data_IF_017432004539
#
_entry.id   IF_017432004539
#
_cell.length_a   1.000
_cell.length_b   1.000
_cell.length_c   1.000
_cell.angle_alpha   90.00
_cell.angle_beta   90.00
_cell.angle_gamma   90.00
#
_symmetry.space_group_name_H-M   'P 1'
#
loop_
_entity.id
_entity.type
_entity.pdbx_description
1 polymer ?
#
# COMPACT_ATOMS: atom_id res chain seq x y z
N UNK A 1 22.59 -9.54 -5.16
CA UNK A 1 21.18 -8.91 -5.53
C UNK A 1 20.23 -8.99 -4.58
N UNK A 2 19.26 -8.21 -4.96
CA UNK A 2 18.01 -8.28 -3.63
C UNK A 2 17.11 -7.40 -4.54
N UNK A 3 16.31 -8.01 -5.14
CA UNK A 3 15.49 -7.46 -6.42
C UNK A 3 14.38 -6.97 -5.73
N UNK A 4 13.73 -8.11 -4.41
CA UNK A 4 12.39 -7.53 -3.50
C UNK A 4 12.39 -6.43 -3.12
N UNK A 5 13.77 -5.72 -3.00
CA UNK A 5 13.86 -4.25 -1.97
C UNK A 5 13.98 -3.61 -2.94
N UNK A 6 15.44 -3.77 -4.47
CA UNK A 6 15.52 -2.78 -5.18
C UNK A 6 15.00 -2.28 -6.18
N UNK A 7 13.81 -3.15 -6.20
CA UNK A 7 12.75 -3.05 -7.24
C UNK A 7 13.35 -3.62 -8.98
N UNK A 8 15.00 -3.86 -8.91
CA UNK A 8 15.56 -3.78 -10.51
C UNK A 8 15.95 -5.68 -10.30
N UNK A 9 16.18 -5.93 -11.66
CA UNK A 9 16.52 -6.91 -11.62
C UNK A 9 18.45 -7.38 -11.61
N UNK A 10 18.67 -8.28 -12.22
CA UNK A 10 20.19 -8.95 -11.83
C UNK A 10 20.81 -7.66 -13.23
N UNK A 11 20.59 -6.78 -14.08
CA UNK A 11 21.07 -5.49 -14.97
C UNK A 11 20.52 -4.50 -14.40
N UNK A 12 19.94 -5.02 -12.93
CA UNK A 12 19.81 -2.81 -12.79
C UNK A 12 18.46 -2.36 -13.74
N UNK A 13 17.95 -2.95 -14.53
CA UNK A 13 16.25 -3.10 -15.05
C UNK A 13 14.91 -2.66 -14.46
N UNK A 14 14.41 -1.86 -14.35
CA UNK A 14 13.26 -2.16 -13.22
C UNK A 14 12.29 -3.30 -13.66
N UNK A 15 11.82 -4.02 -12.39
CA UNK A 15 10.99 -5.09 -12.44
C UNK A 15 9.68 -5.32 -13.04
N UNK A 16 9.54 -5.97 -14.79
CA UNK A 16 8.16 -5.99 -15.18
C UNK A 16 7.70 -7.11 -14.36
N UNK A 17 6.99 -7.09 -13.16
CA UNK A 17 6.85 -8.05 -12.76
C UNK A 17 5.06 -7.72 -12.20
N UNK A 18 4.89 -6.57 -12.26
CA UNK A 18 3.71 -6.27 -11.91
C UNK A 18 3.64 -5.78 -10.13
N UNK A 19 4.56 -4.74 -10.13
CA UNK A 19 4.98 -3.91 -8.65
C UNK A 19 4.58 -5.07 -7.10
N UNK A 20 5.57 -6.42 -7.86
CA UNK A 20 5.81 -7.49 -6.91
C UNK A 20 6.71 -6.96 -5.28
N UNK A 21 7.58 -6.08 -6.01
CA UNK A 21 8.35 -5.68 -4.67
C UNK A 21 8.32 -5.03 -3.78
N UNK A 22 9.08 -4.75 -2.48
CA UNK A 22 8.74 -3.89 -1.42
C UNK A 22 7.74 -2.75 -1.43
N UNK A 23 6.78 -2.74 -0.78
CA UNK A 23 6.04 -1.47 -0.31
C UNK A 23 6.30 -1.30 0.78
N UNK A 24 6.27 0.01 1.33
CA UNK A 24 6.66 0.61 2.67
C UNK A 24 5.41 1.51 2.69
N UNK A 25 5.01 0.67 3.48
CA UNK A 25 3.54 1.05 4.02
C UNK A 25 3.08 1.96 5.64
N UNK A 26 3.15 3.27 5.42
CA UNK A 26 3.10 4.21 6.91
C UNK A 26 1.96 3.53 7.58
N UNK A 27 2.31 3.35 8.97
CA UNK A 27 1.02 2.57 9.87
C UNK A 27 0.95 4.01 10.78
N UNK A 28 -0.35 3.88 11.33
CA UNK A 28 -0.47 4.83 12.78
C UNK A 28 -1.45 4.14 13.56
N UNK A 29 -0.62 3.63 14.42
CA UNK A 29 -1.17 2.19 15.47
C UNK A 29 -1.83 2.44 16.42
N UNK A 30 -1.43 3.97 17.48
CA UNK A 30 -1.89 4.70 18.59
C UNK A 30 -3.18 5.32 17.79
N UNK A 31 -3.31 5.84 16.92
CA UNK A 31 -4.84 6.71 16.42
C UNK A 31 -4.67 8.12 15.93
N UNK A 32 -3.46 8.46 16.51
CA UNK A 32 -2.86 9.78 17.08
C UNK A 32 -2.73 10.85 15.83
N UNK A 33 -2.75 10.23 14.50
CA UNK A 33 -2.27 10.52 13.23
C UNK A 33 -1.34 11.05 12.82
N UNK A 34 0.03 10.33 13.72
CA UNK A 34 1.20 10.46 13.15
C UNK A 34 1.79 8.99 13.03
N UNK A 35 3.07 8.99 12.07
CA UNK A 35 3.07 7.79 11.70
C UNK A 35 4.37 7.33 12.93
N UNK A 36 4.21 6.01 13.42
CA UNK A 36 4.71 5.41 14.69
C UNK A 36 5.32 4.17 13.99
N UNK A 37 4.62 3.33 12.81
CA UNK A 37 4.99 2.30 12.26
C UNK A 37 4.90 2.56 10.54
N UNK A 38 5.95 1.30 10.22
CA UNK A 38 6.22 0.42 8.98
C UNK A 38 6.34 -0.48 9.06
N UNK A 39 5.01 -0.80 7.50
CA UNK A 39 5.38 -2.46 7.39
C UNK A 39 5.68 -2.13 5.94
N UNK A 40 6.88 -3.38 5.91
CA UNK A 40 7.74 -2.95 4.85
C UNK A 40 6.62 -5.08 4.19
N UNK A 41 6.27 -5.10 3.08
CA UNK A 41 5.64 -5.91 2.27
C UNK A 41 6.14 -6.15 0.77
N UNK A 42 6.39 -7.49 0.17
CA UNK A 42 5.96 -7.38 -1.33
C UNK A 42 5.47 -8.80 -1.59
N UNK A 43 4.67 -8.53 -2.54
CA UNK A 43 4.23 -9.67 -3.30
C UNK A 43 4.81 -10.89 -3.58
N UNK A 44 5.78 -10.52 -4.06
CA UNK A 44 7.24 -11.87 -4.00
C UNK A 44 7.67 -12.16 -3.11
N UNK A 45 7.21 -11.84 -2.00
CA UNK A 45 7.58 -12.22 -0.23
C UNK A 45 9.38 -11.53 -0.57
N UNK A 46 9.61 -11.78 0.97
CA UNK A 46 11.11 -10.95 1.53
C UNK A 46 12.12 -12.39 1.36
N UNK A 47 13.36 -12.61 0.45
CA UNK A 47 14.08 -13.21 0.46
C UNK A 47 15.38 -12.73 1.75
N UNK A 48 15.93 -13.95 1.90
CA UNK A 48 17.27 -13.82 2.87
C UNK A 48 18.34 -12.74 3.21
N UNK A 49 18.28 -12.06 1.93
CA UNK A 49 18.94 -10.98 1.89
C UNK A 49 18.45 -9.98 2.24
N UNK A 50 17.17 -9.33 1.66
CA UNK A 50 15.69 -8.66 1.91
C UNK A 50 15.85 -8.61 3.65
N UNK A 51 15.62 -10.19 3.91
CA UNK A 51 15.04 -9.81 5.82
C UNK A 51 16.34 -9.93 6.56
N UNK A 52 17.88 -10.08 6.05
CA UNK A 52 18.92 -9.73 6.65
C UNK A 52 18.98 -7.75 6.39
N UNK A 53 19.01 -7.24 5.80
CA UNK A 53 18.81 -5.64 5.43
C UNK A 53 18.14 -5.43 6.27
N UNK A 54 16.46 -5.72 6.27
CA UNK A 54 15.56 -4.96 7.02
C UNK A 54 16.02 -5.31 8.46
N UNK A 55 16.18 -6.77 8.91
CA UNK A 55 16.97 -6.81 10.42
C UNK A 55 18.16 -5.80 10.95
N UNK A 56 18.79 -5.23 10.01
CA UNK A 56 20.83 -4.45 10.12
C UNK A 56 19.56 -3.44 10.17
N UNK A 57 18.30 -2.91 9.77
CA UNK A 57 18.45 -1.24 9.93
C UNK A 57 17.89 -0.57 11.34
N UNK A 58 18.87 0.18 11.37
CA UNK A 58 18.72 0.93 13.16
C UNK A 58 18.16 2.15 13.12
N UNK A 59 18.15 3.10 12.11
CA UNK A 59 18.64 4.34 11.85
C UNK A 59 17.59 4.60 10.48
N UNK A 60 16.81 5.65 10.45
CA UNK A 60 16.36 6.29 8.69
C UNK A 60 16.79 7.70 8.92
N UNK A 61 16.80 8.41 8.03
CA UNK A 61 17.00 9.98 7.46
C UNK A 61 16.08 10.61 7.67
N UNK A 62 16.15 11.54 8.52
CA UNK A 62 14.80 12.53 7.79
C UNK A 62 15.29 13.89 7.22
N UNK A 63 14.24 14.36 6.22
CA UNK A 63 14.61 15.61 5.64
C UNK A 63 14.23 16.82 6.52
N UNK A 64 15.05 18.17 6.55
CA UNK A 64 14.94 19.13 7.08
C UNK A 64 16.07 19.61 8.44
N UNK A 65 16.82 18.21 8.84
CA UNK A 65 17.57 18.80 9.85
C UNK A 65 17.11 18.01 11.44
N UNK A 66 16.11 17.46 11.71
CA UNK A 66 15.10 16.70 12.79
C UNK A 66 16.14 15.61 13.37
N UNK A 67 16.99 15.44 12.70
CA UNK A 67 17.98 14.63 12.81
C UNK A 67 18.07 12.88 12.37
N UNK A 68 18.23 11.69 12.92
CA UNK A 68 17.97 10.56 12.28
C UNK A 68 16.64 9.74 13.45
N UNK A 69 15.88 9.22 12.57
CA UNK A 69 14.82 8.39 13.60
C UNK A 69 15.57 7.02 13.65
N UNK A 70 15.56 6.68 15.20
CA UNK A 70 16.26 5.42 15.45
C UNK A 70 14.83 3.97 14.99
N UNK A 71 15.06 3.21 14.20
CA UNK A 71 13.97 2.13 14.02
C UNK A 71 14.73 0.89 14.50
N UNK A 72 13.10 0.42 15.13
CA UNK A 72 13.77 -0.92 15.52
C UNK A 72 12.38 -2.34 14.99
N UNK A 73 12.96 -3.10 14.55
CA UNK A 73 11.94 -4.57 14.10
C UNK A 73 11.54 -5.06 14.97
N UNK A 74 10.10 -4.33 15.34
CA UNK A 74 9.38 -5.34 16.21
C UNK A 74 8.28 -6.84 15.72
N UNK A 75 8.70 -6.74 14.44
CA UNK A 75 8.63 -8.61 14.38
C UNK A 75 8.22 -8.90 12.89
N UNK A 76 8.37 -10.25 12.21
CA UNK A 76 8.56 -10.25 11.07
C UNK A 76 7.34 -11.79 11.07
N UNK A 77 6.30 -12.25 10.03
CA UNK A 77 5.45 -12.83 9.99
C UNK A 77 4.85 -12.99 8.54
N UNK A 78 4.31 -14.37 8.22
CA UNK A 78 3.79 -14.01 6.66
C UNK A 78 2.37 -13.12 6.91
N UNK A 79 1.70 -12.77 5.79
CA UNK A 79 1.13 -11.59 5.85
C UNK A 79 -0.53 -12.40 6.59
N UNK A 80 -0.79 -13.52 5.96
CA UNK A 80 -1.65 -14.64 6.69
C UNK A 80 -1.92 -14.89 8.22
N UNK A 81 -0.55 -14.35 8.85
CA UNK A 81 -0.54 -14.69 10.69
C UNK A 81 -0.64 -13.37 11.01
N UNK A 82 -0.48 -12.24 10.18
CA UNK A 82 -0.71 -10.43 10.95
C UNK A 82 -2.02 -10.35 11.83
N UNK A 83 -3.14 -11.10 11.49
CA UNK A 83 -4.09 -10.95 12.03
C UNK A 83 -4.31 -12.04 14.37
N UNK A 84 -2.69 -12.89 14.25
CA UNK A 84 -1.95 -13.04 15.87
C UNK A 84 -1.18 -11.84 16.12
N UNK A 85 -0.93 -11.15 16.14
CA UNK A 85 -0.79 -9.70 16.35
C UNK A 85 -1.24 -9.28 17.68
N UNK A 86 -0.79 -8.66 18.83
CA UNK A 86 -1.20 -8.31 19.87
C UNK A 86 -2.31 -6.91 19.14
N UNK A 87 -3.08 -6.37 20.34
CA UNK A 87 -3.40 -5.26 20.30
C UNK A 87 -2.20 -3.92 20.63
N UNK A 88 -1.80 -3.08 19.53
CA UNK A 88 -2.89 -2.35 18.75
C UNK A 88 -2.75 -3.02 17.50
N UNK A 89 -1.38 -3.46 16.77
CA UNK A 89 -1.10 -3.86 15.78
C UNK A 89 -2.37 -4.71 15.13
N UNK A 90 -3.09 -5.65 15.65
CA UNK A 90 -4.18 -6.29 15.50
C UNK A 90 -4.91 -5.58 14.54
N UNK A 91 -5.38 -4.62 14.89
CA UNK A 91 -6.37 -3.47 14.74
C UNK A 91 -6.10 -3.09 13.20
N UNK A 92 -4.48 -2.89 13.29
CA UNK A 92 -4.17 -2.19 11.90
C UNK A 92 -3.91 -3.03 10.63
N UNK A 93 -3.52 -4.16 10.96
CA UNK A 93 -3.74 -5.16 10.28
C UNK A 93 -4.54 -5.78 9.86
N UNK A 94 -5.66 -6.55 10.70
CA UNK A 94 -6.82 -6.46 10.16
C UNK A 94 -7.78 -5.30 9.13
N UNK A 95 -7.47 -3.97 9.14
CA UNK A 95 -7.99 -3.28 8.34
C UNK A 95 -7.24 -3.42 7.00
N UNK A 96 -5.88 -3.48 7.04
CA UNK A 96 -4.96 -3.42 5.66
C UNK A 96 -5.41 -4.84 4.87
N UNK A 97 -5.67 -5.55 6.18
CA UNK A 97 -6.06 -6.87 5.18
C UNK A 97 -6.95 -7.72 4.90
N UNK A 98 -8.53 -6.73 5.67
CA UNK A 98 -9.57 -7.87 5.78
C UNK A 98 -9.96 -8.79 6.09
N UNK A 99 -8.29 -9.05 7.26
CA UNK A 99 -8.23 -10.44 7.82
C UNK A 99 -9.33 -10.80 8.68
N UNK A 100 -10.56 -10.05 9.39
CA UNK A 100 -11.18 -10.04 10.10
C UNK A 100 -13.08 -11.43 9.95
N UNK A 101 -12.59 -11.32 8.62
CA UNK A 101 -13.42 -12.19 8.19
C UNK A 101 -13.05 -13.89 8.74
N UNK A 102 -13.78 -14.71 8.88
CA UNK A 102 -13.61 -16.44 8.47
C UNK A 102 -15.06 -16.61 8.65
N UNK A 103 -15.21 -17.37 7.28
CA UNK A 103 -16.20 -18.23 7.01
C UNK A 103 -15.79 -19.81 7.33
N UNK A 104 -16.39 -20.58 8.35
CA UNK A 104 -15.67 -21.85 8.35
C UNK A 104 -16.45 -22.55 7.07
N UNK A 105 -15.49 -23.25 6.57
CA UNK A 105 -15.72 -24.30 4.96
C UNK A 105 -15.27 -25.78 6.13
N UNK A 106 -15.57 -26.89 5.05
CA UNK A 106 -15.15 -28.24 5.92
C UNK A 106 -13.52 -28.78 5.45
N UNK A 107 -12.22 -27.88 4.73
CA UNK A 107 -11.33 -28.07 4.08
C UNK A 107 -10.22 -26.79 4.75
N UNK A 108 -10.55 -25.80 5.71
CA UNK A 108 -10.23 -25.36 6.64
C UNK A 108 -10.19 -23.69 6.58
N UNK A 109 -9.66 -22.56 7.25
CA UNK A 109 -9.91 -21.38 7.09
C UNK A 109 -9.41 -20.40 6.16
N UNK A 110 -10.67 -20.35 5.12
CA UNK A 110 -10.04 -19.11 4.03
C UNK A 110 -9.63 -17.93 4.86
N UNK A 111 -8.77 -16.86 3.95
CA UNK A 111 -8.64 -15.64 4.17
C UNK A 111 -9.97 -14.95 3.52
N UNK A 112 -9.97 -13.89 4.39
CA UNK A 112 -11.47 -13.22 3.87
C UNK A 112 -11.16 -11.48 3.18
N UNK A 113 -11.44 -10.97 2.58
CA UNK A 113 -11.62 -10.01 1.97
C UNK A 113 -12.22 -8.43 2.25
N UNK A 114 -12.56 -7.64 1.80
CA UNK A 114 -13.22 -6.49 1.90
C UNK A 114 -14.22 -6.37 0.44
N UNK A 115 -15.23 -5.99 0.43
CA UNK A 115 -16.25 -5.39 -0.77
C UNK A 115 -15.78 -4.07 -0.73
N UNK A 116 -15.22 -3.06 -0.02
CA UNK A 116 -15.20 -1.80 0.46
C UNK A 116 -13.66 -1.41 1.09
N UNK A 117 -13.36 -0.52 -0.10
CA UNK A 117 -11.91 -0.48 0.62
C UNK A 117 -11.39 1.37 -0.19
N UNK A 118 -11.41 2.14 1.37
CA UNK A 118 -11.07 3.30 1.00
C UNK A 118 -9.57 3.98 1.38
N UNK A 119 -9.07 5.06 0.42
CA UNK A 119 -7.47 6.18 0.63
C UNK A 119 -7.28 5.95 2.11
N UNK A 120 -6.64 5.39 2.71
CA UNK A 120 -5.86 5.76 3.76
C UNK A 120 -4.74 6.66 3.46
N UNK A 121 -4.15 6.87 2.30
CA UNK A 121 -3.68 8.01 1.69
C UNK A 121 -3.75 8.26 -0.06
N UNK A 122 -3.33 9.80 -0.20
CA UNK A 122 -4.06 9.72 -1.40
C UNK A 122 -3.34 8.45 -2.84
N UNK A 123 -4.66 8.19 -4.11
CA UNK A 123 -4.51 7.91 -5.13
C UNK A 123 -3.68 8.67 -5.92
N UNK A 124 -2.68 9.21 -6.23
CA UNK A 124 -1.93 9.97 -7.48
C UNK A 124 -2.03 9.10 -8.82
N UNK A 125 -2.63 9.88 -9.67
CA UNK A 125 -2.61 9.10 -10.45
C UNK A 125 -1.24 8.42 -11.35
N UNK A 126 -0.89 7.72 -12.23
CA UNK A 126 0.74 7.58 -12.42
C UNK A 126 0.29 8.15 -14.21
N UNK A 127 -0.77 8.70 -15.01
CA UNK A 127 -0.86 9.64 -15.90
C UNK A 127 -1.84 10.38 -15.81
N UNK A 128 -1.55 11.31 -16.96
CA UNK A 128 -2.67 12.70 -17.29
C UNK A 128 -3.74 12.14 -16.82
N UNK A 129 -4.76 12.64 -15.95
CA UNK A 129 -6.20 12.21 -16.02
C UNK A 129 -6.97 12.79 -17.50
N UNK A 130 -7.83 12.36 -17.78
CA UNK A 130 -8.76 12.69 -18.90
C UNK A 130 -9.73 12.46 -18.76
N UNK A 131 -10.87 13.42 -19.59
CA UNK A 131 -12.42 13.01 -18.93
C UNK A 131 -13.08 11.83 -19.93
N UNK A 132 -12.16 11.19 -21.13
CA UNK A 132 -12.75 9.93 -21.71
C UNK A 132 -11.98 9.08 -21.80
N UNK A 133 -12.01 7.82 -22.21
CA UNK A 133 -11.05 6.54 -22.86
C UNK A 133 -10.52 6.07 -21.39
N UNK A 134 -9.05 5.07 -22.01
CA UNK A 134 -8.62 4.91 -20.61
C UNK A 134 -7.82 5.24 -19.81
N UNK A 135 -7.56 6.94 -20.14
CA UNK A 135 -6.80 7.68 -18.96
C UNK A 135 -8.10 8.20 -17.93
N UNK A 136 -9.00 8.01 -18.10
CA UNK A 136 -9.94 8.77 -16.80
C UNK A 136 -9.36 8.21 -15.30
N UNK A 137 -10.01 8.61 -14.32
CA UNK A 137 -9.26 8.52 -12.95
C UNK A 137 -9.59 6.95 -12.71
N UNK A 138 -10.67 6.87 -12.90
CA UNK A 138 -11.45 5.22 -13.27
C UNK A 138 -10.58 4.06 -14.17
N UNK A 139 -10.66 4.49 -15.21
CA UNK A 139 -9.52 3.97 -16.01
C UNK A 139 -8.19 3.32 -15.46
N UNK A 140 -7.39 4.62 -14.77
CA UNK A 140 -5.98 4.78 -14.53
C UNK A 140 -5.94 3.45 -13.12
N UNK A 141 -7.24 3.53 -12.42
CA UNK A 141 -7.41 2.66 -11.00
C UNK A 141 -8.05 1.33 -11.63
N UNK A 142 -8.32 1.02 -12.52
CA UNK A 142 -8.75 -0.16 -13.68
C UNK A 142 -7.22 -0.82 -14.19
N UNK A 143 -6.93 -0.10 -14.57
CA UNK A 143 -5.02 -0.47 -14.92
C UNK A 143 -4.12 -0.85 -13.95
N UNK A 144 -4.07 -0.27 -13.34
CA UNK A 144 -3.62 -0.43 -11.50
C UNK A 144 -4.38 -1.60 -10.89
N UNK A 145 -5.31 -2.05 -10.86
CA UNK A 145 -6.04 -3.60 -9.84
C UNK A 145 -5.72 -4.83 -11.37
N UNK A 146 -5.66 -4.22 -12.54
CA UNK A 146 -5.15 -5.62 -13.56
C UNK A 146 -3.73 -5.65 -13.49
N UNK A 147 -2.99 -4.95 -13.14
CA UNK A 147 -1.46 -4.60 -13.76
C UNK A 147 -1.07 -5.58 -12.31
N UNK A 148 -1.67 -5.88 -11.08
CA UNK A 148 -1.76 -6.70 -10.22
C UNK A 148 -2.54 -7.78 -10.05
N UNK A 149 -2.95 -8.20 -10.45
CA UNK A 149 -3.72 -9.65 -10.68
C UNK A 149 -4.95 -9.23 -10.15
N UNK A 150 -5.82 -8.00 -9.34
CA UNK A 150 -7.00 -7.72 -8.06
C UNK A 150 -8.36 -7.70 -9.66
N UNK A 151 -8.94 -8.08 -8.93
CA UNK A 151 -10.53 -7.84 -10.20
C UNK A 151 -10.98 -6.77 -10.55
N UNK A 152 -11.36 -6.47 -11.07
CA UNK A 152 -11.81 -5.46 -11.72
C UNK A 152 -13.10 -4.54 -10.43
N UNK A 153 -12.67 -3.46 -10.17
CA UNK A 153 -13.76 -2.57 -9.17
C UNK A 153 -15.36 -2.55 -9.94
N UNK A 154 -16.23 -2.65 -8.87
CA UNK A 154 -17.22 -2.61 -9.56
C UNK A 154 -17.53 -1.03 -9.55
N UNK A 155 -17.05 -0.46 -8.42
CA UNK A 155 -17.48 0.69 -8.53
C UNK A 155 -16.45 1.99 -8.26
N UNK A 156 -15.92 3.17 -8.58
CA UNK A 156 -14.88 3.98 -7.95
C UNK A 156 -15.58 5.17 -7.73
N UNK A 157 -15.64 5.47 -6.39
CA UNK A 157 -15.88 7.12 -5.92
C UNK A 157 -14.76 7.79 -6.21
N UNK A 158 -14.65 9.37 -5.86
CA UNK A 158 -13.58 10.07 -5.37
C UNK A 158 -14.49 10.79 -4.20
N UNK A 159 -14.06 10.41 -3.01
CA UNK A 159 -13.76 11.17 -1.97
C UNK A 159 -13.74 12.94 -1.81
N UNK A 160 -14.33 13.86 -1.74
CA UNK A 160 -13.39 15.18 -1.71
C UNK A 160 -12.92 15.30 -0.65
N UNK A 161 -14.16 15.39 0.38
CA UNK A 161 -13.63 15.83 1.61
C UNK A 161 -12.63 15.32 1.99
N UNK A 162 -12.42 13.89 2.14
CA UNK A 162 -11.32 13.14 2.30
C UNK A 162 -9.90 13.72 1.69
N UNK A 163 -10.46 14.04 0.15
CA UNK A 163 -9.73 14.13 -0.65
C UNK A 163 -8.64 15.48 -0.17
N UNK A 164 -9.21 16.63 0.62
CA UNK A 164 -8.88 17.72 1.58
C UNK A 164 -8.22 17.01 2.54
N UNK A 165 -8.31 15.93 3.10
CA UNK A 165 -7.75 15.70 4.34
C UNK A 165 -6.15 14.94 3.85
N UNK A 166 -6.00 14.70 2.93
CA UNK A 166 -4.59 14.29 2.74
C UNK A 166 -4.13 14.94 1.57
N UNK A 167 -4.62 16.47 1.23
CA UNK A 167 -3.38 17.01 0.69
C UNK A 167 -2.08 17.57 0.81
N UNK A 168 -1.58 17.52 2.61
CA UNK A 168 -0.80 17.61 3.10
C UNK A 168 0.52 16.52 2.63
N UNK A 169 0.27 15.56 2.68
CA UNK A 169 0.88 14.67 1.65
C UNK A 169 2.04 14.65 0.88
N UNK A 170 3.11 14.39 0.81
CA UNK A 170 4.10 14.76 -0.35
C UNK A 170 4.02 14.09 -1.29
N UNK A 171 3.47 13.92 -2.49
CA UNK A 171 3.10 13.63 -3.34
C UNK A 171 4.45 13.20 -4.89
N UNK A 172 5.36 14.69 -4.43
CA UNK A 172 6.50 14.97 -5.55
C UNK A 172 7.58 14.50 -5.25
N UNK A 173 8.31 13.61 -6.35
CA UNK A 173 9.73 13.23 -5.69
C UNK A 173 10.63 14.86 -5.97
N UNK A 174 10.95 15.23 -5.16
CA UNK A 174 12.05 15.97 -5.48
C UNK A 174 13.13 16.12 -6.08
N UNK A 175 13.95 14.78 -5.76
CA UNK A 175 15.33 14.60 -6.14
C UNK A 175 15.24 13.05 -6.61
N UNK A 176 15.55 12.02 -7.49
CA UNK A 176 15.44 11.24 -8.17
C UNK A 176 14.44 10.29 -8.61
N UNK A 177 13.84 9.63 -10.06
CA UNK A 177 13.07 9.40 -10.52
C UNK A 177 12.09 10.90 -11.13
N UNK A 178 10.87 10.04 -11.82
CA UNK A 178 9.85 10.89 -12.67
C UNK A 178 8.43 11.70 -11.59
N UNK A 179 8.23 12.92 -11.49
CA UNK A 179 7.27 13.37 -10.56
C UNK A 179 5.90 12.92 -11.43
N UNK A 180 5.30 12.60 -10.38
CA UNK A 180 3.69 12.54 -11.52
C UNK A 180 3.26 13.31 -12.43
N UNK A 181 2.30 13.02 -13.70
CA UNK A 181 2.45 14.15 -14.15
C UNK A 181 1.10 15.26 -14.39
N UNK A 182 1.09 15.28 -12.93
CA UNK A 182 0.62 16.27 -11.99
C UNK A 182 0.39 16.26 -11.20
N UNK A 183 0.72 16.84 -9.97
CA UNK A 183 0.51 16.95 -8.84
C UNK A 183 -1.02 17.16 -7.53
N UNK A 184 -1.68 15.94 -8.06
CA UNK A 184 -2.93 15.57 -7.71
C UNK A 184 -2.81 14.44 -6.43
N UNK A 185 -4.03 14.76 -5.89
CA UNK A 185 -3.94 13.15 -5.16
C UNK A 185 -5.95 13.39 -4.55
N UNK A 186 -6.27 12.17 -4.91
CA UNK A 186 -7.26 11.65 -4.58
C UNK A 186 -7.48 10.67 -3.96
N UNK A 187 -8.78 10.80 -2.53
CA UNK A 187 -9.27 10.28 -1.92
C UNK A 187 -10.10 9.09 -2.47
N UNK A 188 -10.25 7.75 -2.77
CA UNK A 188 -10.95 7.00 -3.28
C UNK A 188 -11.62 5.56 -2.51
N UNK A 189 -13.24 6.01 -2.52
CA UNK A 189 -13.72 4.53 -2.46
C UNK A 189 -13.78 3.24 -3.23
N UNK A 190 -13.46 1.95 -3.30
CA UNK A 190 -13.56 1.17 -4.32
C UNK A 190 -14.40 -0.07 -4.16
N UNK A 191 -15.41 -0.13 -4.73
CA UNK A 191 -16.15 -1.40 -4.23
C UNK A 191 -15.93 -2.21 -5.55
N UNK A 192 -15.84 -4.04 -4.86
CA UNK A 192 -16.21 -4.91 -5.66
C UNK A 192 -17.73 -5.68 -5.00
N UNK A 193 -17.73 -6.47 -5.98
CA UNK A 193 -18.69 -7.67 -6.37
C UNK A 193 -18.46 -8.44 -5.20
N UNK A 194 -16.90 -8.86 -5.00
CA UNK A 194 -16.59 -10.24 -4.32
C UNK A 194 -15.60 -9.39 -3.16
N UNK A 195 -15.46 -10.06 -1.81
CA UNK A 195 -14.51 -9.84 -0.96
C UNK A 195 -13.18 -10.16 -2.08
N UNK A 196 -12.14 -8.70 -1.56
CA UNK A 196 -11.02 -9.08 -2.10
C UNK A 196 -9.67 -8.46 -0.53
N UNK A 197 -8.92 -9.69 -0.98
CA UNK A 197 -8.17 -9.32 0.35
C UNK A 197 -7.41 -8.18 -0.03
N UNK A 198 -6.42 -7.73 1.04
CA UNK A 198 -5.38 -6.74 0.99
C UNK A 198 -3.66 -7.12 1.36
N UNK A 199 -2.74 -6.37 1.50
CA UNK A 199 -3.17 -4.86 1.20
C UNK A 199 -3.34 -4.76 -0.13
N UNK A 200 -4.09 -3.64 -0.78
CA UNK A 200 -4.71 -2.87 -1.47
C UNK A 200 -3.84 -1.68 -1.78
N UNK A 201 -2.97 -1.25 -2.86
CA UNK A 201 -1.82 -0.14 -2.71
C UNK A 201 -1.72 0.01 -4.33
N UNK A 202 -2.30 1.57 -4.84
CA UNK A 202 -2.33 1.26 -6.29
C UNK A 202 -1.76 2.94 -6.35
N UNK A 203 -1.43 3.12 -7.86
CA UNK A 203 -1.12 4.38 -8.64
C UNK A 203 0.26 4.69 -8.22
N UNK A 204 1.19 6.14 -8.46
CA UNK A 204 1.98 6.90 -8.53
C UNK A 204 2.52 6.89 -7.00
N UNK A 205 3.84 6.33 -7.16
CA UNK A 205 4.30 6.09 -5.32
C UNK A 205 3.77 5.31 -4.36
N UNK A 206 2.95 4.33 -4.98
CA UNK A 206 2.85 2.94 -4.55
C UNK A 206 3.29 2.23 -3.28
N UNK A 207 4.99 2.07 -4.18
CA UNK A 207 5.86 1.73 -3.07
C UNK A 207 6.29 2.36 -1.87
N UNK A 208 6.18 3.57 -1.69
CA UNK A 208 6.52 4.45 -0.69
C UNK A 208 5.29 4.73 0.07
N UNK A 209 4.26 4.35 0.10
CA UNK A 209 3.44 5.09 1.23
C UNK A 209 2.12 5.47 0.81
N UNK A 210 2.13 5.74 -0.99
CA UNK A 210 1.33 6.71 -1.31
C UNK A 210 0.01 5.90 -1.70
N UNK A 211 -1.59 6.39 -2.35
CA UNK A 211 -2.07 5.00 -2.81
C UNK A 211 -2.83 4.07 -2.00
N UNK A 212 -2.31 4.19 -0.58
CA UNK A 212 -2.86 3.09 0.24
C UNK A 212 -4.39 3.00 0.70
N UNK A 213 -4.93 1.78 0.84
CA UNK A 213 -6.26 1.67 1.15
C UNK A 213 -5.87 0.82 2.42
N UNK A 214 -7.67 1.09 3.09
CA UNK A 214 -8.16 0.09 4.11
C UNK A 214 -9.65 -0.15 4.17
N UNK A 215 -9.37 -1.61 4.53
CA UNK A 215 -10.91 -2.07 4.26
C UNK A 215 -11.87 -0.98 4.97
N UNK A 216 -13.29 -0.60 4.55
CA UNK A 216 -14.07 0.42 4.91
C UNK A 216 -14.82 -0.28 6.01
N UNK A 217 -14.80 -0.08 7.43
CA UNK A 217 -15.49 -0.84 8.84
C UNK A 217 -17.02 -0.47 8.14
N UNK A 218 -17.21 -2.04 7.98
CA UNK A 218 -18.68 -2.13 8.40
C UNK A 218 -19.68 -1.51 9.70
#
# INVERSE_FOLDING_TARGET
DCPELTGHDRYGQPLADGHRHAHVLPLDLDGDRHLDHILIWAPMGLGDAAQRAIRSLKRIWTKGGVGDLQVALVGRRDLGELKNLPEPLRREAGRLLAANGSIRSKQGRTPTGARTWISLTPFVPPRFVKRRGRNTLEGQVSAELESRGLPPAEQVEVLPDESMTLRHFVRVRHHGGSPPPVDVGYALRITWSEPVPGPIVLGYGCHFGLGLFAAERL
#
